data_IF_148879082431
#
_entry.id   IF_148879082431
#
_cell.length_a   1.000
_cell.length_b   1.000
_cell.length_c   1.000
_cell.angle_alpha   90.00
_cell.angle_beta   90.00
_cell.angle_gamma   90.00
#
_symmetry.space_group_name_H-M   'P 1'
#
loop_
_entity.id
_entity.type
_entity.pdbx_description
1 polymer ?
#
# COMPACT_ATOMS: atom_id res chain seq x y z
N UNK A 1 3.10 -12.44 -16.09
CA UNK A 1 1.94 -12.72 -14.71
C UNK A 1 2.30 -11.81 -13.76
N UNK A 2 1.59 -10.97 -13.54
CA UNK A 2 2.13 -9.17 -12.53
C UNK A 2 2.46 -10.23 -11.47
N UNK A 3 4.05 -9.65 -11.02
CA UNK A 3 4.47 -10.20 -9.59
C UNK A 3 3.40 -9.45 -8.47
N UNK A 4 3.28 -10.22 -7.43
CA UNK A 4 2.62 -9.69 -6.25
C UNK A 4 3.51 -10.16 -5.59
N UNK A 5 4.29 -8.50 -5.39
CA UNK A 5 4.94 -8.08 -4.48
C UNK A 5 4.50 -6.93 -3.65
N UNK A 6 4.66 -7.27 -2.29
CA UNK A 6 4.17 -6.71 -1.00
C UNK A 6 5.59 -6.50 -0.52
N UNK A 7 6.21 -4.94 -0.46
CA UNK A 7 7.15 -4.41 0.63
C UNK A 7 7.14 -3.61 1.75
N UNK A 8 6.81 -4.32 2.77
CA UNK A 8 6.64 -3.42 4.05
C UNK A 8 7.48 -3.13 4.86
N UNK A 9 8.73 -1.52 4.51
CA UNK A 9 9.42 -1.33 5.16
C UNK A 9 9.64 -1.12 6.69
N UNK A 10 10.64 -1.12 7.68
CA UNK A 10 10.83 -1.46 8.94
C UNK A 10 9.97 -0.04 9.93
N UNK A 11 9.23 -0.32 10.57
CA UNK A 11 8.24 0.51 11.10
C UNK A 11 7.43 0.73 10.80
N UNK A 12 6.86 0.56 9.47
CA UNK A 12 5.37 0.79 8.67
C UNK A 12 4.13 -0.32 9.52
N UNK A 13 3.20 0.53 9.71
CA UNK A 13 2.32 0.31 10.63
C UNK A 13 1.06 -0.49 9.31
N UNK A 14 0.64 -1.18 9.17
CA UNK A 14 -0.08 -1.90 7.83
C UNK A 14 -1.21 -2.50 9.06
N UNK A 15 -2.65 -2.09 8.62
CA UNK A 15 -4.44 -3.18 9.32
C UNK A 15 -4.62 -3.72 8.81
N UNK A 16 -4.99 -4.92 9.01
CA UNK A 16 -5.30 -5.99 8.93
C UNK A 16 -6.39 -6.00 8.02
N UNK A 17 -7.37 -4.95 7.94
CA UNK A 17 -8.46 -4.50 6.95
C UNK A 17 -8.16 -3.74 5.29
N UNK A 18 -6.67 -4.03 5.32
CA UNK A 18 -6.30 -3.42 4.27
C UNK A 18 -6.45 -4.33 2.88
N UNK A 19 -6.98 -3.86 1.66
CA UNK A 19 -7.00 -4.27 0.54
C UNK A 19 -5.81 -3.83 -0.04
N UNK A 20 -4.72 -4.88 -0.09
CA UNK A 20 -3.35 -4.68 -0.97
C UNK A 20 -3.03 -5.48 -2.47
N UNK A 21 -2.87 -4.97 -3.41
CA UNK A 21 -3.09 -6.04 -4.31
C UNK A 21 -1.92 -5.18 -5.50
N UNK A 22 -0.82 -6.22 -6.01
CA UNK A 22 -0.16 -5.90 -6.80
C UNK A 22 1.52 -5.89 -6.93
N UNK A 23 2.55 -4.84 -7.14
CA UNK A 23 3.45 -4.26 -6.67
C UNK A 23 3.54 -2.83 -5.63
N UNK A 24 3.26 -3.30 -4.45
CA UNK A 24 3.46 -2.35 -3.63
C UNK A 24 4.34 -2.14 -2.71
N UNK A 25 4.91 -0.76 -2.38
CA UNK A 25 6.60 -1.08 -1.40
C UNK A 25 5.17 0.08 -0.60
N UNK A 26 6.02 0.22 0.88
CA UNK A 26 5.43 1.13 1.72
C UNK A 26 6.38 1.81 2.73
N UNK A 27 6.65 2.58 2.38
CA UNK A 27 7.95 3.58 3.17
C UNK A 27 7.91 3.12 4.50
N UNK A 28 9.14 3.37 5.41
CA UNK A 28 9.73 3.49 6.71
C UNK A 28 8.76 4.18 7.43
N UNK A 29 7.81 3.95 9.06
CA UNK A 29 7.41 4.83 9.65
C UNK A 29 6.23 5.42 9.08
N UNK A 30 5.07 4.42 8.24
CA UNK A 30 4.06 5.00 7.48
C UNK A 30 3.43 4.07 7.69
N UNK A 31 2.10 5.02 8.39
CA UNK A 31 0.69 4.51 8.90
C UNK A 31 -0.08 4.16 7.70
N UNK A 32 -1.08 2.49 7.65
CA UNK A 32 -2.14 2.78 6.80
C UNK A 32 -3.60 2.22 7.74
N UNK A 33 -4.57 3.00 8.08
CA UNK A 33 -5.57 2.79 8.21
C UNK A 33 -6.64 1.95 7.64
N UNK A 34 -7.37 1.67 8.87
CA UNK A 34 -8.43 0.26 8.05
C UNK A 34 -9.24 0.22 7.18
N UNK A 35 -9.74 -0.42 6.08
CA UNK A 35 -10.36 -0.25 5.13
C UNK A 35 -9.97 0.03 4.14
N UNK A 36 -8.36 0.89 3.99
CA UNK A 36 -7.41 1.46 2.89
C UNK A 36 -7.37 0.65 1.63
N UNK A 37 -7.44 0.92 0.93
CA UNK A 37 -7.26 0.01 -0.50
C UNK A 37 -6.31 0.44 -1.42
N UNK A 38 -5.44 -0.61 -1.76
CA UNK A 38 -4.28 0.36 -2.47
C UNK A 38 -3.87 -1.01 -3.63
N UNK A 39 -3.96 -0.46 -4.95
CA UNK A 39 -3.87 -1.69 -5.95
C UNK A 39 -2.82 -1.01 -7.53
N UNK A 40 -2.17 -1.78 -7.07
CA UNK A 40 -0.42 -1.86 -8.51
C UNK A 40 -1.23 -2.32 -9.17
N UNK A 41 -1.78 -2.48 -10.18
CA UNK A 41 -2.33 -3.35 -11.86
C UNK A 41 -1.57 -3.29 -12.52
N UNK A 42 -1.33 -1.84 -12.73
CA UNK A 42 -1.03 -1.15 -14.02
C UNK A 42 0.72 -1.03 -14.13
N UNK A 43 1.58 -0.63 -13.12
CA UNK A 43 2.38 -0.31 -12.36
C UNK A 43 2.92 -0.31 -10.98
N UNK A 44 4.17 -0.36 -10.44
CA UNK A 44 3.91 -0.63 -8.73
C UNK A 44 3.89 0.80 -8.44
N UNK A 45 2.63 0.77 -7.07
CA UNK A 45 2.98 1.93 -6.43
C UNK A 45 3.94 2.00 -5.07
N UNK A 46 4.39 2.85 -4.79
CA UNK A 46 5.32 3.41 -3.97
C UNK A 46 4.99 4.53 -2.83
N UNK A 47 4.83 4.15 -1.60
CA UNK A 47 4.34 4.89 -0.39
C UNK A 47 5.49 5.79 0.45
N UNK A 48 6.02 6.37 -0.28
CA UNK A 48 7.08 6.70 0.58
C UNK A 48 7.13 6.87 2.39
N UNK A 49 8.09 7.13 2.70
CA UNK A 49 8.42 7.13 4.27
C UNK A 49 7.66 7.93 5.12
N UNK A 50 7.12 7.86 6.59
CA UNK A 50 6.50 8.32 6.84
C UNK A 50 5.17 9.44 6.65
N UNK A 51 4.54 8.77 6.01
CA UNK A 51 2.85 9.35 5.22
C UNK A 51 2.20 8.49 6.24
N UNK A 52 1.07 9.17 6.36
CA UNK A 52 -0.38 8.64 6.62
C UNK A 52 -0.98 8.50 5.52
N UNK A 53 -1.84 7.08 5.54
CA UNK A 53 -2.86 7.00 4.55
C UNK A 53 -4.26 6.53 5.47
N UNK A 54 -5.08 7.43 5.21
CA UNK A 54 -6.40 7.27 6.02
C UNK A 54 -7.61 6.21 6.23
N UNK A 55 -8.78 5.75 6.84
CA UNK A 55 -9.55 4.76 6.92
C UNK A 55 -10.11 5.13 5.43
N UNK A 56 -10.66 4.30 4.58
CA UNK A 56 -11.41 3.74 3.83
C UNK A 56 -10.48 4.58 2.19
N UNK A 57 -9.44 5.08 1.80
CA UNK A 57 -8.70 5.76 1.30
C UNK A 57 -8.67 4.76 -0.09
N UNK A 58 -8.51 4.82 -0.90
CA UNK A 58 -8.18 4.45 -2.62
C UNK A 58 -7.38 4.58 -3.24
N UNK A 59 -6.46 4.41 -3.38
CA UNK A 59 -5.14 4.41 -4.56
C UNK A 59 -4.77 3.34 -5.43
N UNK A 60 -5.32 3.65 -6.57
CA UNK A 60 -5.45 2.55 -7.52
C UNK A 60 -4.72 2.81 -8.60
N UNK A 61 -4.02 2.09 -9.20
CA UNK A 61 -3.03 2.19 -10.88
C UNK A 61 -3.62 0.97 -11.14
N UNK A 62 -4.42 1.07 -12.12
CA UNK A 62 -4.98 0.14 -12.95
C UNK A 62 -5.19 0.42 -14.56
N UNK A 63 -5.11 -0.35 -15.33
CA UNK A 63 -5.82 -0.35 -17.01
C UNK A 63 -7.28 -0.48 -16.78
#
# INVERSE_FOLDING_TARGET
MARNSIKILPGALVCEDCKLRGDITIGSGTIIHPGATIIAEAGPIIIGDNCLIEEQVKIVHRL
#
